data_IF_023427104720
#
_entry.id   IF_023427104720
#
_cell.length_a   1.000
_cell.length_b   1.000
_cell.length_c   1.000
_cell.angle_alpha   90.00
_cell.angle_beta   90.00
_cell.angle_gamma   90.00
#
_symmetry.space_group_name_H-M   'P 1'
#
loop_
_entity.id
_entity.type
_entity.pdbx_description
1 polymer ?
#
# COMPACT_ATOMS: atom_id res chain seq x y z
N UNK A 1 -60.36 -48.97 -60.18
CA UNK A 1 -59.22 -49.81 -59.39
C UNK A 1 -58.11 -48.37 -59.16
N UNK A 2 -58.39 -46.85 -59.70
CA UNK A 2 -57.78 -45.97 -59.75
C UNK A 2 -58.00 -45.13 -58.56
N UNK A 3 -59.15 -45.15 -57.71
CA UNK A 3 -59.24 -43.80 -56.63
C UNK A 3 -58.78 -44.10 -55.54
N UNK A 4 -57.87 -45.23 -55.45
CA UNK A 4 -57.08 -45.58 -54.14
C UNK A 4 -55.55 -45.12 -53.67
N UNK A 5 -55.12 -44.77 -54.51
CA UNK A 5 -53.97 -44.90 -54.60
C UNK A 5 -53.52 -43.09 -54.16
N UNK A 6 -54.25 -42.54 -54.81
CA UNK A 6 -54.14 -41.02 -54.96
C UNK A 6 -54.63 -40.35 -53.25
N UNK A 7 -55.34 -41.36 -52.33
CA UNK A 7 -55.75 -41.19 -51.19
C UNK A 7 -54.43 -41.23 -50.30
N UNK A 8 -53.82 -42.94 -50.57
CA UNK A 8 -52.38 -43.07 -49.90
C UNK A 8 -51.22 -42.21 -50.01
N UNK A 9 -50.95 -41.31 -51.22
CA UNK A 9 -50.13 -40.34 -51.19
C UNK A 9 -50.44 -39.34 -50.73
N UNK A 10 -51.31 -38.91 -50.59
CA UNK A 10 -51.79 -37.74 -50.01
C UNK A 10 -51.71 -37.95 -48.52
N UNK A 11 -51.97 -38.98 -47.87
CA UNK A 11 -51.98 -39.21 -46.14
C UNK A 11 -50.34 -39.28 -46.01
N UNK A 12 -49.58 -39.82 -46.80
CA UNK A 12 -48.13 -39.87 -46.87
C UNK A 12 -47.42 -38.65 -46.65
N UNK A 13 -47.76 -38.02 -47.77
CA UNK A 13 -47.05 -36.16 -47.94
C UNK A 13 -47.47 -35.59 -46.58
N UNK A 14 -48.91 -35.87 -46.21
CA UNK A 14 -49.43 -34.62 -44.87
C UNK A 14 -48.36 -35.49 -43.67
N UNK A 15 -48.20 -36.62 -43.58
CA UNK A 15 -47.80 -36.98 -42.59
C UNK A 15 -46.49 -36.93 -42.48
N UNK A 16 -45.45 -36.63 -43.52
CA UNK A 16 -44.34 -36.12 -43.78
C UNK A 16 -43.71 -34.49 -43.59
N UNK A 17 -45.19 -33.86 -43.67
CA UNK A 17 -45.06 -32.31 -43.62
C UNK A 17 -45.50 -32.24 -41.54
N UNK A 18 -46.61 -33.06 -41.33
CA UNK A 18 -46.75 -32.78 -39.75
C UNK A 18 -44.90 -33.21 -38.94
N UNK A 19 -44.97 -34.41 -39.05
CA UNK A 19 -43.30 -34.91 -38.73
C UNK A 19 -42.14 -33.68 -39.17
N UNK A 20 -42.32 -33.44 -40.23
CA UNK A 20 -40.89 -31.92 -40.21
C UNK A 20 -41.42 -30.67 -39.39
N UNK A 21 -42.98 -30.62 -39.37
CA UNK A 21 -43.21 -29.59 -38.65
C UNK A 21 -43.07 -29.54 -36.71
N UNK A 22 -43.19 -30.57 -36.31
CA UNK A 22 -42.95 -31.27 -35.09
C UNK A 22 -41.52 -31.32 -34.68
N UNK A 23 -41.10 -31.75 -35.92
CA UNK A 23 -39.00 -31.27 -35.77
C UNK A 23 -38.16 -30.35 -35.74
N UNK A 24 -39.25 -29.33 -36.45
CA UNK A 24 -38.47 -28.11 -36.49
C UNK A 24 -39.07 -27.23 -35.26
N UNK A 25 -40.30 -27.73 -34.61
CA UNK A 25 -40.74 -27.10 -33.26
C UNK A 25 -39.62 -27.64 -32.28
N UNK A 26 -39.44 -28.93 -32.22
CA UNK A 26 -38.52 -29.19 -31.12
C UNK A 26 -37.22 -28.78 -31.09
N UNK A 27 -36.98 -28.81 -32.56
CA UNK A 27 -35.79 -27.66 -32.53
C UNK A 27 -35.34 -26.57 -31.97
N UNK A 28 -36.20 -25.92 -32.19
CA UNK A 28 -36.92 -24.48 -32.13
C UNK A 28 -36.95 -24.31 -30.17
N UNK A 29 -37.49 -25.18 -30.20
CA UNK A 29 -37.78 -24.94 -28.53
C UNK A 29 -36.52 -26.24 -28.10
N UNK A 30 -35.90 -26.83 -28.25
CA UNK A 30 -34.34 -27.30 -27.83
C UNK A 30 -33.13 -26.32 -27.90
N UNK A 31 -33.02 -25.47 -29.32
CA UNK A 31 -32.40 -24.01 -29.30
C UNK A 31 -32.84 -23.01 -28.36
N UNK A 32 -33.79 -22.97 -28.12
CA UNK A 32 -34.94 -22.20 -26.74
C UNK A 32 -34.42 -22.00 -25.59
N UNK A 33 -34.20 -23.47 -25.04
CA UNK A 33 -33.84 -23.89 -23.62
C UNK A 33 -32.59 -24.60 -23.46
N UNK A 34 -31.65 -23.97 -24.34
CA UNK A 34 -30.35 -23.95 -23.20
C UNK A 34 -30.75 -23.41 -22.47
N UNK A 35 -30.30 -24.25 -20.96
CA UNK A 35 -29.87 -23.49 -20.03
C UNK A 35 -28.20 -23.17 -19.97
N UNK A 36 -28.20 -22.08 -19.99
CA UNK A 36 -26.47 -21.59 -20.03
C UNK A 36 -26.71 -21.94 -18.55
N UNK A 37 -25.86 -22.89 -18.39
CA UNK A 37 -25.04 -23.50 -17.32
C UNK A 37 -24.58 -22.35 -16.79
N UNK A 38 -24.90 -21.48 -15.79
CA UNK A 38 -23.89 -20.45 -15.05
C UNK A 38 -23.24 -20.92 -14.41
N UNK A 39 -22.13 -21.53 -15.30
CA UNK A 39 -20.57 -21.38 -14.41
C UNK A 39 -20.52 -19.46 -13.73
N UNK A 40 -20.62 -20.00 -12.39
CA UNK A 40 -20.33 -18.96 -11.28
C UNK A 40 -19.11 -18.24 -11.62
N UNK A 41 -18.99 -17.87 -13.10
CA UNK A 41 -18.37 -16.37 -13.27
C UNK A 41 -18.29 -15.42 -12.52
N UNK A 42 -17.26 -15.51 -11.63
CA UNK A 42 -17.45 -14.10 -11.06
C UNK A 42 -17.33 -12.85 -11.83
N UNK A 43 -18.35 -11.77 -12.35
CA UNK A 43 -18.00 -10.88 -12.95
C UNK A 43 -17.60 -9.73 -12.44
N UNK A 44 -16.24 -9.85 -13.01
CA UNK A 44 -15.32 -8.69 -12.18
C UNK A 44 -15.86 -7.45 -12.16
N UNK A 45 -16.46 -7.26 -13.35
CA UNK A 45 -16.77 -5.74 -13.71
C UNK A 45 -17.93 -5.25 -12.62
N UNK A 46 -19.13 -6.21 -12.28
CA UNK A 46 -19.59 -6.43 -11.14
C UNK A 46 -18.84 -6.42 -9.80
N UNK A 47 -18.00 -6.82 -9.43
CA UNK A 47 -17.27 -6.32 -7.82
C UNK A 47 -16.94 -5.12 -8.34
N UNK A 48 -15.87 -4.57 -9.91
CA UNK A 48 -15.16 -3.43 -9.96
C UNK A 48 -16.59 -2.10 -9.23
N UNK A 49 -18.02 -2.75 -10.13
CA UNK A 49 -18.74 -1.31 -10.01
C UNK A 49 -19.24 -1.17 -8.33
N UNK A 50 -19.07 -2.43 -7.48
CA UNK A 50 -19.52 -2.69 -5.91
C UNK A 50 -17.96 -1.76 -5.63
N UNK A 51 -17.21 -1.88 -5.46
CA UNK A 51 -15.87 -1.12 -4.93
C UNK A 51 -16.50 0.05 -5.46
N UNK A 52 -16.67 0.23 -6.61
CA UNK A 52 -16.73 2.30 -6.97
C UNK A 52 -17.84 2.76 -6.24
N UNK A 53 -18.79 1.72 -6.20
CA UNK A 53 -20.45 2.39 -5.27
C UNK A 53 -20.04 2.66 -3.88
N UNK A 54 -18.99 1.80 -3.29
CA UNK A 54 -18.49 1.75 -1.35
C UNK A 54 -16.84 2.58 -1.41
N UNK A 55 -16.75 3.60 -2.52
CA UNK A 55 -15.48 4.37 -2.60
C UNK A 55 -15.11 5.26 -1.19
N UNK A 56 -16.27 5.87 -0.67
CA UNK A 56 -16.38 6.52 0.43
C UNK A 56 -16.20 5.95 2.07
N UNK A 57 -16.22 4.80 1.78
CA UNK A 57 -15.78 3.42 3.03
C UNK A 57 -14.85 3.05 2.58
N UNK A 58 -14.17 2.81 1.52
CA UNK A 58 -12.83 2.32 1.66
C UNK A 58 -11.87 3.22 1.84
N UNK A 59 -12.15 4.44 1.20
CA UNK A 59 -11.13 5.95 1.08
C UNK A 59 -11.22 6.34 3.01
N UNK A 60 -12.23 5.85 3.77
CA UNK A 60 -12.62 6.45 5.29
C UNK A 60 -11.94 5.48 6.24
N UNK A 61 -11.99 4.06 5.56
CA UNK A 61 -11.37 3.24 6.44
C UNK A 61 -9.29 3.09 6.34
N UNK A 62 -9.32 3.34 5.11
CA UNK A 62 -7.70 3.74 4.84
C UNK A 62 -7.29 4.71 5.10
N UNK A 63 -8.03 6.20 5.22
CA UNK A 63 -7.55 7.20 6.30
C UNK A 63 -7.28 7.21 7.66
N UNK A 64 -8.26 6.12 8.38
CA UNK A 64 -8.77 5.46 9.88
C UNK A 64 -6.88 4.50 9.75
N UNK A 65 -6.68 3.45 9.16
CA UNK A 65 -5.78 2.54 9.26
C UNK A 65 -4.23 3.53 9.16
N UNK A 66 -4.20 4.69 8.49
CA UNK A 66 -3.06 5.75 8.18
C UNK A 66 -2.97 6.25 9.47
N UNK A 67 -4.20 6.82 10.60
CA UNK A 67 -4.08 7.37 11.62
C UNK A 67 -3.83 6.78 12.72
N UNK A 68 -4.61 5.11 12.51
CA UNK A 68 -3.90 4.65 13.60
C UNK A 68 -2.15 3.89 13.19
N UNK A 69 -1.92 4.06 12.55
CA UNK A 69 -0.65 3.48 12.11
C UNK A 69 0.60 4.95 12.49
N UNK A 70 -0.21 5.87 12.62
CA UNK A 70 0.83 7.49 13.14
C UNK A 70 0.99 7.24 13.95
N UNK A 71 -0.27 7.42 14.52
CA UNK A 71 -0.19 7.26 16.24
C UNK A 71 0.73 6.12 17.22
N UNK A 72 0.33 4.67 16.34
CA UNK A 72 1.47 3.64 17.10
C UNK A 72 2.84 4.45 16.20
N UNK A 73 3.24 4.86 15.21
CA UNK A 73 4.51 5.09 15.25
C UNK A 73 4.94 6.22 16.52
N UNK A 74 4.04 7.42 16.57
CA UNK A 74 4.41 8.40 17.41
C UNK A 74 4.75 8.17 18.63
N UNK A 75 3.57 7.60 19.22
CA UNK A 75 3.61 6.77 20.71
C UNK A 75 4.56 5.90 21.22
N UNK A 76 4.38 4.61 20.22
CA UNK A 76 5.06 3.06 20.48
C UNK A 76 6.40 2.91 19.98
N UNK A 77 7.10 3.86 18.85
CA UNK A 77 7.78 3.61 18.38
C UNK A 77 9.39 4.14 19.40
N UNK A 78 10.06 4.09 19.65
CA UNK A 78 11.55 4.72 19.99
C UNK A 78 11.46 5.49 18.85
N UNK A 79 12.63 7.04 18.68
CA UNK A 79 13.42 7.06 17.61
C UNK A 79 14.21 6.61 17.75
N UNK A 80 15.46 6.17 16.57
CA UNK A 80 16.96 5.74 16.50
C UNK A 80 17.84 6.85 15.66
N UNK A 81 18.48 7.15 16.00
CA UNK A 81 19.60 7.90 15.50
C UNK A 81 20.76 7.12 15.20
N UNK A 82 21.22 8.04 14.22
CA UNK A 82 22.74 7.15 13.44
C UNK A 82 23.47 8.09 13.49
N UNK A 83 25.15 7.41 14.05
CA UNK A 83 26.09 8.19 13.74
C UNK A 83 27.28 7.71 13.58
N UNK A 84 27.78 8.16 12.10
CA UNK A 84 28.88 7.51 11.19
C UNK A 84 30.04 8.10 11.73
N UNK A 85 31.34 7.09 12.14
CA UNK A 85 32.63 7.97 11.71
C UNK A 85 33.34 7.12 10.63
N UNK A 86 34.37 7.81 10.22
CA UNK A 86 34.98 6.55 8.95
C UNK A 86 36.45 6.94 9.27
N UNK A 87 36.87 5.59 8.93
CA UNK A 87 38.69 5.48 9.23
C UNK A 87 38.86 5.12 7.61
N UNK A 88 40.25 5.64 7.53
CA UNK A 88 40.55 5.12 5.92
C UNK A 88 42.51 4.24 6.35
N UNK A 89 42.00 3.14 5.47
CA UNK A 89 42.71 2.20 5.77
C UNK A 89 44.30 2.13 4.81
N UNK A 90 45.52 2.34 5.53
CA UNK A 90 46.85 3.12 5.18
C UNK A 90 47.28 1.24 4.82
N UNK A 91 47.87 0.98 3.67
CA UNK A 91 48.80 0.19 3.71
C UNK A 91 50.11 0.18 3.47
N UNK A 92 50.89 -0.23 3.91
CA UNK A 92 52.29 -0.11 4.14
C UNK A 92 53.11 0.01 2.57
N UNK A 93 52.71 -0.38 1.78
CA UNK A 93 53.21 -0.50 0.34
C UNK A 93 52.88 0.97 -0.47
N UNK A 94 52.97 2.33 0.05
CA UNK A 94 52.67 3.32 -0.67
C UNK A 94 53.84 3.96 -1.63
N UNK A 95 54.61 2.99 -2.21
CA UNK A 95 55.73 3.10 -3.10
C UNK A 95 55.37 3.20 -4.72
N UNK A 96 54.57 2.64 -5.07
CA UNK A 96 54.29 1.98 -6.18
C UNK A 96 52.54 1.87 -6.97
N UNK A 97 51.85 2.47 -7.15
CA UNK A 97 50.42 2.25 -7.80
C UNK A 97 50.26 1.94 -8.38
N UNK A 98 50.55 0.18 -8.55
CA UNK A 98 49.90 -0.98 -9.12
C UNK A 98 48.23 -1.03 -8.64
N UNK A 99 47.74 -1.73 -10.05
CA UNK A 99 46.31 -2.16 -10.43
C UNK A 99 46.26 -3.01 -9.51
N UNK A 100 46.86 -3.96 -9.15
CA UNK A 100 47.00 -5.02 -7.81
C UNK A 100 46.49 -4.81 -6.41
N UNK A 101 47.52 -3.79 -6.38
CA UNK A 101 47.10 -3.23 -4.81
C UNK A 101 45.66 -2.27 -4.27
N UNK A 102 44.72 -2.68 -5.60
CA UNK A 102 43.48 -1.42 -5.18
C UNK A 102 42.71 -2.98 -5.21
N UNK A 103 43.29 -4.15 -5.43
CA UNK A 103 42.02 -5.32 -5.24
C UNK A 103 42.53 -5.58 -3.76
N UNK A 104 44.16 -5.88 -4.22
CA UNK A 104 44.40 -6.42 -2.42
C UNK A 104 43.91 -5.22 -1.20
N UNK A 105 43.29 -4.08 -1.35
CA UNK A 105 42.99 -3.10 -0.54
C UNK A 105 41.59 -3.09 -0.13
N UNK A 106 40.63 -3.66 -0.85
CA UNK A 106 39.45 -4.14 -0.74
C UNK A 106 39.01 -5.51 -0.12
N UNK A 107 39.64 -6.60 -0.21
CA UNK A 107 40.32 -7.48 0.59
C UNK A 107 40.71 -7.25 1.85
N UNK A 108 41.57 -6.77 2.03
CA UNK A 108 41.93 -5.93 3.72
C UNK A 108 40.90 -5.46 4.27
N UNK A 109 39.91 -4.77 3.51
CA UNK A 109 38.93 -3.83 4.53
C UNK A 109 37.71 -4.85 5.13
N UNK A 110 37.53 -5.72 3.93
CA UNK A 110 36.52 -7.21 4.61
C UNK A 110 37.15 -7.57 5.69
N UNK A 111 38.33 -8.13 5.65
CA UNK A 111 39.37 -8.67 7.12
C UNK A 111 38.87 -7.48 8.46
N UNK A 112 39.34 -6.10 7.90
CA UNK A 112 39.02 -5.02 8.92
C UNK A 112 37.43 -5.34 9.43
N UNK A 113 36.45 -5.28 8.43
CA UNK A 113 35.02 -5.11 9.31
C UNK A 113 35.10 -6.80 9.95
N UNK A 114 35.59 -7.65 9.87
CA UNK A 114 35.62 -8.62 10.98
C UNK A 114 36.43 -8.53 11.97
N UNK A 115 37.41 -7.48 12.11
CA UNK A 115 38.06 -7.24 13.58
C UNK A 115 37.08 -6.16 14.39
N UNK A 116 36.03 -5.35 13.97
CA UNK A 116 34.99 -4.65 14.37
C UNK A 116 33.95 -5.52 15.34
N UNK A 117 33.31 -6.64 14.44
CA UNK A 117 32.56 -7.82 14.79
C UNK A 117 33.34 -8.56 16.02
N UNK A 118 34.67 -8.55 16.39
CA UNK A 118 34.94 -9.17 17.28
C UNK A 118 34.71 -8.85 18.97
N UNK A 119 34.19 -9.54 19.62
CA UNK A 119 34.13 -9.71 21.14
C UNK A 119 35.27 -8.35 21.95
N UNK A 120 36.26 -8.68 21.82
CA UNK A 120 37.25 -8.02 22.05
C UNK A 120 37.36 -6.61 22.13
N UNK A 121 36.87 -6.34 21.28
CA UNK A 121 36.49 -4.68 20.81
C UNK A 121 35.14 -4.59 20.96
N UNK A 122 34.31 -5.15 21.37
CA UNK A 122 33.01 -4.83 21.77
C UNK A 122 33.35 -4.59 23.00
N UNK A 123 33.97 -5.52 24.07
CA UNK A 123 33.98 -5.04 25.19
C UNK A 123 35.04 -3.85 25.72
N UNK A 124 36.10 -4.09 24.70
CA UNK A 124 36.93 -2.41 25.04
C UNK A 124 36.18 -1.35 24.91
N UNK A 125 35.38 -1.02 23.84
CA UNK A 125 34.58 -0.16 23.77
C UNK A 125 33.03 -0.06 25.12
N UNK A 126 32.68 -1.37 25.43
CA UNK A 126 31.70 -0.98 26.91
C UNK A 126 32.65 -0.45 27.91
N UNK A 127 33.65 -1.02 28.07
CA UNK A 127 34.71 -0.71 29.64
C UNK A 127 34.86 0.96 29.34
N UNK A 128 35.79 1.38 27.85
CA UNK A 128 36.12 2.18 28.22
C UNK A 128 35.02 3.55 28.35
N UNK A 129 33.61 3.59 27.80
CA UNK A 129 32.77 4.59 28.11
C UNK A 129 31.33 4.19 28.99
N UNK A 130 32.00 3.12 30.01
CA UNK A 130 31.18 2.99 30.93
C UNK A 130 29.88 2.31 30.41
N UNK A 131 29.81 1.58 29.86
CA UNK A 131 28.29 1.38 28.68
C UNK A 131 27.18 0.46 29.53
N UNK A 132 25.80 0.42 29.67
CA UNK A 132 25.48 -0.68 30.51
C UNK A 132 24.64 -1.34 29.26
N UNK A 133 25.30 -2.14 28.34
CA UNK A 133 25.09 -2.35 27.39
C UNK A 133 25.54 -4.12 27.27
N UNK A 134 24.89 -4.63 26.53
CA UNK A 134 25.39 -6.33 26.64
C UNK A 134 26.51 -6.33 24.92
N UNK A 135 27.16 -7.17 24.76
CA UNK A 135 27.48 -7.46 23.84
C UNK A 135 27.02 -8.28 22.74
N UNK A 136 25.56 -8.23 22.66
CA UNK A 136 24.70 -8.31 21.68
C UNK A 136 23.95 -7.16 21.47
N UNK A 137 23.84 -6.54 22.71
CA UNK A 137 23.39 -4.82 21.90
C UNK A 137 24.13 -4.43 21.41
N UNK A 138 25.56 -4.13 21.29
CA UNK A 138 26.23 -3.71 20.78
C UNK A 138 26.56 -4.27 19.34
N UNK A 139 26.16 -5.46 19.33
CA UNK A 139 26.52 -6.10 18.01
C UNK A 139 25.41 -5.95 17.12
N UNK A 140 24.41 -5.41 18.02
CA UNK A 140 23.01 -5.31 17.01
C UNK A 140 23.22 -3.89 16.31
N UNK A 141 23.56 -2.70 17.43
CA UNK A 141 23.64 -1.48 17.42
C UNK A 141 24.60 -0.97 16.07
N UNK A 142 26.10 -1.58 15.95
CA UNK A 142 27.03 -1.19 14.81
C UNK A 142 27.11 -1.56 13.18
N UNK A 143 26.74 -1.31 12.93
CA UNK A 143 27.36 -1.54 11.18
C UNK A 143 28.33 -1.34 10.86
N UNK A 144 29.55 -1.65 10.55
CA UNK A 144 30.22 -1.30 9.84
C UNK A 144 30.56 -1.78 7.71
N UNK A 145 30.84 -1.17 7.26
CA UNK A 145 30.19 -1.30 5.98
C UNK A 145 31.57 -0.24 5.09
N UNK A 146 32.18 -0.93 3.75
CA UNK A 146 33.18 -0.47 3.20
C UNK A 146 32.37 0.36 2.01
N UNK A 147 32.65 1.50 2.34
CA UNK A 147 32.26 2.35 0.56
C UNK A 147 32.62 1.58 -0.59
N UNK A 148 32.08 1.79 -1.39
CA UNK A 148 32.74 1.10 -2.82
C UNK A 148 33.85 1.03 -3.15
N UNK A 149 34.31 0.13 -3.08
CA UNK A 149 36.20 0.06 -3.92
C UNK A 149 37.05 1.33 -3.28
N UNK A 150 36.51 1.69 -2.15
CA UNK A 150 37.62 2.36 -1.47
C UNK A 150 38.14 1.53 -0.43
N UNK A 151 39.07 2.26 0.35
CA UNK A 151 39.94 2.14 1.54
C UNK A 151 39.26 2.88 2.53
N UNK A 152 38.25 3.30 2.52
CA UNK A 152 37.03 3.54 4.12
C UNK A 152 36.23 2.88 4.36
N UNK A 153 36.78 2.51 5.58
CA UNK A 153 35.29 1.97 6.28
C UNK A 153 34.57 2.98 7.13
N UNK A 154 33.47 2.69 7.03
CA UNK A 154 32.02 3.46 7.78
C UNK A 154 31.52 2.71 8.55
N UNK A 155 31.86 3.10 10.33
CA UNK A 155 31.35 2.74 11.26
C UNK A 155 30.33 3.77 11.34
N UNK A 156 28.92 2.94 11.19
CA UNK A 156 27.87 3.09 11.92
C UNK A 156 26.85 2.96 13.29
N UNK A 157 27.20 3.45 14.38
CA UNK A 157 26.05 3.29 15.50
C UNK A 157 24.55 3.82 15.38
N UNK A 158 23.89 2.95 15.75
CA UNK A 158 22.52 3.28 15.81
C UNK A 158 22.03 3.08 17.05
N UNK A 159 21.26 4.27 18.05
CA UNK A 159 20.91 3.96 18.92
C UNK A 159 19.78 5.29 19.59
N UNK A 160 19.33 4.93 20.62
CA UNK A 160 17.65 6.29 21.13
C UNK A 160 18.73 7.39 21.16
N UNK A 161 19.72 7.40 21.77
CA UNK A 161 20.22 8.67 22.24
C UNK A 161 21.61 9.17 20.84
N UNK A 162 21.61 10.29 20.90
CA UNK A 162 22.11 10.82 19.33
C UNK A 162 23.40 11.38 20.08
N UNK A 163 23.63 11.62 21.17
CA UNK A 163 25.06 11.87 21.63
C UNK A 163 25.93 10.46 22.00
N UNK A 164 25.26 9.66 22.49
CA UNK A 164 25.64 8.68 23.23
C UNK A 164 25.84 7.76 21.85
N UNK A 165 25.05 7.42 20.41
CA UNK A 165 25.47 6.73 19.46
C UNK A 165 26.71 7.77 18.17
N UNK A 166 27.26 8.79 18.73
CA UNK A 166 27.80 9.36 18.30
C UNK A 166 29.73 9.19 19.15
N UNK A 167 29.46 9.20 20.37
CA UNK A 167 30.63 8.76 21.26
C UNK A 167 30.91 7.13 21.15
N UNK A 168 29.94 6.72 20.90
CA UNK A 168 30.44 4.70 20.51
C UNK A 168 30.73 5.19 19.30
N UNK A 169 30.64 5.18 18.42
CA UNK A 169 30.82 5.09 17.03
C UNK A 169 31.87 5.82 16.41
N UNK A 170 32.56 6.91 17.62
CA UNK A 170 34.15 7.51 17.68
C UNK A 170 35.03 7.03 18.62
N UNK A 171 34.64 5.78 19.35
CA UNK A 171 35.19 5.02 20.45
C UNK A 171 35.55 3.73 19.40
N UNK A 172 34.56 3.29 18.71
CA UNK A 172 35.01 2.35 17.82
C UNK A 172 36.09 2.22 17.25
N UNK A 173 35.81 3.70 16.71
CA UNK A 173 36.82 4.28 15.33
C UNK A 173 38.19 3.97 16.03
N UNK A 174 38.60 4.56 17.12
CA UNK A 174 39.61 4.48 17.93
C UNK A 174 40.21 3.31 18.41
N UNK A 175 39.22 2.54 19.20
CA UNK A 175 39.28 1.13 19.65
C UNK A 175 39.82 0.55 18.49
N UNK A 176 39.20 0.34 17.19
CA UNK A 176 39.39 -0.67 15.89
C UNK A 176 40.59 -0.38 15.42
N UNK A 177 40.79 1.20 15.33
CA UNK A 177 42.12 1.30 14.70
C UNK A 177 43.58 0.69 15.68
N UNK A 178 43.53 1.14 16.67
CA UNK A 178 44.81 0.50 17.72
C UNK A 178 44.63 -1.18 17.78
N UNK A 179 43.71 -1.50 17.58
CA UNK A 179 43.67 -3.38 17.94
C UNK A 179 43.81 -3.88 16.51
N UNK A 180 43.57 -3.06 15.02
CA UNK A 180 43.97 -3.41 14.20
C UNK A 180 45.80 -3.64 13.77
N UNK A 181 46.38 -2.15 14.32
CA UNK A 181 47.26 -1.91 14.04
C UNK A 181 48.26 -3.18 15.16
N UNK A 182 48.20 -3.27 16.69
CA UNK A 182 48.58 -4.13 17.45
C UNK A 182 48.56 -5.67 16.70
N UNK A 183 47.39 -6.10 16.49
CA UNK A 183 47.07 -7.53 16.55
C UNK A 183 47.11 -7.67 14.97
N UNK A 184 47.02 -6.83 13.85
CA UNK A 184 47.57 -7.18 12.38
C UNK A 184 48.60 -6.58 12.14
N UNK A 185 49.68 -5.76 13.08
CA UNK A 185 51.28 -5.34 12.62
C UNK A 185 51.02 -4.74 11.74
N UNK A 186 49.91 -4.00 10.88
CA UNK A 186 49.63 -3.25 10.17
C UNK A 186 49.84 -1.54 10.56
N UNK A 187 49.66 -0.84 10.00
CA UNK A 187 50.06 0.63 10.53
C UNK A 187 48.45 1.11 10.36
N UNK A 188 48.61 2.11 11.53
CA UNK A 188 46.81 2.30 12.50
C UNK A 188 46.13 3.22 10.72
N UNK A 189 44.75 2.57 11.12
CA UNK A 189 43.83 3.27 10.25
C UNK A 189 43.78 4.57 10.46
N UNK A 190 44.35 5.68 10.00
CA UNK A 190 43.37 7.01 10.35
C UNK A 190 41.99 7.60 10.34
N UNK A 191 41.62 8.34 11.38
CA UNK A 191 40.53 9.08 11.41
C UNK A 191 40.47 10.14 10.63
N UNK A 192 39.17 10.11 9.37
CA UNK A 192 38.74 10.77 8.40
C UNK A 192 38.00 11.62 8.44
N UNK A 193 36.97 11.35 9.30
CA UNK A 193 35.80 11.93 10.16
C UNK A 193 35.06 11.03 10.92
N UNK A 194 34.94 12.04 11.88
CA UNK A 194 34.46 11.66 13.17
C UNK A 194 33.17 11.65 13.09
N UNK A 195 32.30 11.09 13.81
CA UNK A 195 30.82 10.75 14.05
C UNK A 195 30.30 11.90 14.78
N UNK A 196 29.02 12.49 13.90
CA UNK A 196 28.53 13.63 14.75
C UNK A 196 26.91 13.48 15.57
N UNK A 197 26.65 14.19 16.32
CA UNK A 197 24.99 14.28 16.83
C UNK A 197 24.19 14.05 15.53
N UNK A 198 23.70 14.07 15.22
CA UNK A 198 22.32 13.70 14.43
C UNK A 198 21.54 14.56 15.20
N UNK A 199 20.97 15.11 14.74
CA UNK A 199 19.45 16.25 15.21
C UNK A 199 18.10 15.61 14.97
N UNK A 200 18.41 15.15 13.54
CA UNK A 200 17.70 13.95 13.57
C UNK A 200 17.01 12.51 13.33
N UNK A 201 16.50 11.84 13.85
CA UNK A 201 16.41 10.51 13.85
C UNK A 201 15.78 9.90 12.79
N UNK A 202 17.08 8.70 12.30
CA UNK A 202 16.70 7.78 11.26
C UNK A 202 15.40 7.27 11.14
N UNK A 203 15.22 6.63 12.14
CA UNK A 203 13.70 5.87 12.36
C UNK A 203 13.31 6.42 13.38
N UNK A 204 12.05 5.63 13.06
CA UNK A 204 11.27 5.19 12.36
C UNK A 204 10.35 6.79 11.21
N UNK A 205 11.05 6.00 10.03
CA UNK A 205 10.53 6.88 8.61
C UNK A 205 8.84 6.92 8.60
N UNK A 206 8.32 8.29 9.26
CA UNK A 206 6.78 8.46 9.48
C UNK A 206 6.36 8.20 8.17
N UNK A 207 6.97 9.31 7.13
CA UNK A 207 5.80 8.87 6.00
C UNK A 207 5.33 7.77 5.65
N UNK A 208 7.01 6.56 5.31
CA UNK A 208 6.22 5.41 5.23
C UNK A 208 5.73 4.31 5.81
N UNK A 209 5.62 4.96 7.25
CA UNK A 209 4.53 3.81 8.29
C UNK A 209 3.30 4.50 7.70
N UNK A 210 2.71 5.49 7.70
CA UNK A 210 1.25 6.06 7.59
C UNK A 210 1.17 5.37 5.92
N UNK A 211 1.69 5.58 5.17
CA UNK A 211 1.95 4.95 4.06
C UNK A 211 1.44 3.35 3.92
N UNK A 212 2.03 2.87 4.47
CA UNK A 212 2.10 1.08 4.82
C UNK A 212 0.31 1.12 5.46
N UNK A 213 0.10 2.00 7.07
CA UNK A 213 -1.17 1.76 7.15
C UNK A 213 -2.60 2.08 6.29
N UNK A 214 -2.30 2.99 5.55
CA UNK A 214 -2.72 3.10 4.66
C UNK A 214 -3.12 2.45 4.05
N UNK A 215 -1.76 1.83 2.95
CA UNK A 215 -2.34 0.27 1.93
C UNK A 215 -3.07 -0.44 2.86
N UNK A 216 -2.30 -0.59 4.35
CA UNK A 216 -3.10 -2.13 4.81
C UNK A 216 -4.83 -1.35 4.96
N UNK A 217 -5.13 -0.38 5.29
CA UNK A 217 -6.15 -0.09 5.66
C UNK A 217 -7.64 -0.62 4.54
N UNK A 218 -6.99 0.03 3.23
CA UNK A 218 -7.34 0.30 1.91
C UNK A 218 -7.73 -1.34 1.55
N UNK A 219 -6.67 -2.71 1.77
CA UNK A 219 -6.66 -3.98 1.60
C UNK A 219 -7.59 -4.47 2.03
N UNK A 220 -7.96 -3.75 3.22
CA UNK A 220 -8.88 -4.55 4.50
C UNK A 220 -10.10 -4.01 3.96
N UNK A 221 -10.20 -2.61 3.86
CA UNK A 221 -11.57 -2.23 3.08
C UNK A 221 -12.52 -3.12 1.91
N UNK A 222 -11.42 -3.02 0.49
CA UNK A 222 -11.15 -3.96 -0.53
C UNK A 222 -11.85 -5.12 -0.28
N UNK A 223 -11.30 -5.94 0.97
CA UNK A 223 -11.96 -7.85 1.57
C UNK A 223 -12.77 -7.34 1.69
N UNK A 224 -13.72 -6.43 2.54
CA UNK A 224 -14.73 -6.30 3.25
C UNK A 224 -15.42 -6.14 2.64
N UNK A 225 -15.39 -5.16 0.99
CA UNK A 225 -16.42 -4.95 0.45
C UNK A 225 -16.62 -6.20 -0.85
N UNK A 226 -15.90 -6.74 -0.54
CA UNK A 226 -15.56 -7.92 -1.73
C UNK A 226 -16.43 -9.33 -1.13
N UNK A 227 -16.17 -8.98 0.37
CA UNK A 227 -17.13 -10.01 0.65
C UNK A 227 -18.46 -9.76 1.13
N UNK A 228 -18.70 -8.65 1.43
CA UNK A 228 -20.21 -8.56 1.33
C UNK A 228 -20.62 -8.07 0.41
N UNK A 229 -20.40 -7.86 -0.68
CA UNK A 229 -20.71 -8.28 -1.94
C UNK A 229 -20.85 -9.14 -2.75
N UNK A 230 -20.03 -10.37 -2.66
CA UNK A 230 -20.44 -11.70 -2.43
C UNK A 230 -21.41 -12.74 -1.85
N UNK A 231 -21.59 -11.89 -0.78
CA UNK A 231 -22.71 -12.32 0.30
C UNK A 231 -24.06 -12.16 -0.19
N UNK A 232 -23.89 -10.96 -0.44
CA UNK A 232 -25.06 -9.88 -0.87
C UNK A 232 -26.01 -10.81 -1.93
N UNK A 233 -27.19 -11.38 -1.44
CA UNK A 233 -28.02 -12.53 -2.31
C UNK A 233 -29.16 -11.58 -3.10
N UNK A 234 -28.91 -10.69 -2.94
CA UNK A 234 -29.94 -9.21 -3.19
C UNK A 234 -30.19 -9.43 -4.65
N UNK A 235 -31.53 -9.63 -5.61
CA UNK A 235 -31.01 -9.65 -6.89
C UNK A 235 -31.92 -8.31 -6.68
N UNK A 236 -30.99 -7.47 -7.29
CA UNK A 236 -30.75 -5.46 -7.73
C UNK A 236 -31.65 -5.31 -9.21
N UNK A 237 -31.90 -6.31 -10.13
CA UNK A 237 -31.78 -6.08 -11.38
C UNK A 237 -33.09 -7.01 -11.80
N UNK A 238 -33.69 -7.09 -12.75
CA UNK A 238 -34.73 -7.50 -14.08
C UNK A 238 -33.92 -8.63 -14.50
N UNK A 239 -32.74 -8.20 -14.77
CA UNK A 239 -32.13 -9.48 -15.21
C UNK A 239 -31.07 -10.25 -14.99
N UNK A 240 -30.92 -10.03 -13.35
CA UNK A 240 -30.73 -10.75 -12.33
C UNK A 240 -31.46 -12.11 -11.97
N UNK A 241 -33.22 -11.66 -12.35
CA UNK A 241 -34.07 -12.61 -11.72
C UNK A 241 -34.13 -13.53 -13.21
N UNK A 242 -33.86 -13.34 -14.58
CA UNK A 242 -33.69 -13.81 -15.30
C UNK A 242 -32.32 -14.95 -15.48
N UNK A 243 -31.65 -14.39 -15.01
CA UNK A 243 -30.26 -15.12 -15.10
C UNK A 243 -30.04 -15.97 -13.85
N UNK A 244 -30.82 -15.96 -12.98
CA UNK A 244 -30.52 -16.95 -11.80
C UNK A 244 -32.35 -17.87 -11.57
N UNK A 245 -33.20 -17.32 -12.22
CA UNK A 245 -34.64 -18.41 -12.22
C UNK A 245 -34.63 -18.24 -13.17
N UNK A 246 -34.41 -17.99 -14.45
CA UNK A 246 -34.78 -18.61 -15.76
C UNK A 246 -35.81 -17.91 -15.78
N UNK A 247 -37.11 -17.48 -15.00
CA UNK A 247 -38.57 -16.29 -15.26
C UNK A 247 -38.23 -14.77 -16.44
N UNK A 248 -38.86 -15.12 -17.09
CA UNK A 248 -38.78 -13.97 -18.44
C UNK A 248 -39.71 -12.82 -17.42
N UNK A 249 -39.39 -11.82 -16.68
CA UNK A 249 -39.25 -10.96 -16.07
C UNK A 249 -40.44 -9.81 -17.37
N UNK A 250 -42.23 -10.29 -16.72
CA UNK A 250 -42.99 -9.44 -17.69
C UNK A 250 -43.23 -8.02 -17.51
N UNK A 251 -42.81 -7.47 -16.41
CA UNK A 251 -43.15 -5.97 -15.77
C UNK A 251 -42.12 -5.47 -14.58
N UNK A 252 -41.39 -4.42 -15.23
CA UNK A 252 -40.75 -3.90 -13.56
C UNK A 252 -41.84 -2.67 -13.32
N UNK A 253 -41.94 -2.51 -12.08
CA UNK A 253 -42.92 -1.13 -11.58
C UNK A 253 -41.27 -0.83 -10.45
N UNK A 254 -41.10 0.49 -11.48
CA UNK A 254 -40.28 1.03 -10.26
C UNK A 254 -41.44 1.82 -9.06
N UNK A 255 -40.28 1.79 -7.64
CA UNK A 255 -40.91 2.02 -6.73
C UNK A 255 -40.52 3.64 -7.13
N UNK A 256 -41.61 4.07 -6.92
CA UNK A 256 -41.55 6.22 -6.63
C UNK A 256 -40.70 6.50 -5.43
N UNK A 257 -39.46 6.80 -5.29
CA UNK A 257 -39.11 7.14 -3.94
C UNK A 257 -40.10 8.32 -3.01
N UNK A 258 -40.78 8.11 -2.08
CA UNK A 258 -41.97 8.53 -1.55
C UNK A 258 -40.77 9.93 -0.48
N UNK A 259 -40.12 9.92 -1.38
CA UNK A 259 -38.73 10.93 -0.13
C UNK A 259 -38.55 11.94 -1.63
N UNK A 260 -38.46 12.16 -2.20
CA UNK A 260 -38.62 13.26 -3.11
C UNK A 260 -39.39 14.22 -2.79
N UNK A 261 -39.32 14.66 -1.09
CA UNK A 261 -40.41 16.23 -1.35
C UNK A 261 -40.05 17.21 -2.47
N UNK A 262 -40.61 18.20 -2.87
CA UNK A 262 -40.41 19.04 -4.19
C UNK A 262 -39.41 19.81 -3.37
N UNK A 263 -38.40 20.39 -3.69
CA UNK A 263 -36.88 21.26 -3.64
C UNK A 263 -38.13 22.38 -3.04
N UNK A 264 -39.40 22.82 -3.18
CA UNK A 264 -40.36 24.12 -2.38
C UNK A 264 -39.18 24.96 -1.34
N UNK A 265 -39.06 24.06 -1.11
CA UNK A 265 -38.61 25.08 0.60
C UNK A 265 -37.46 25.86 0.19
N UNK A 266 -36.81 25.37 -0.89
CA UNK A 266 -35.24 26.14 -0.77
C UNK A 266 -35.60 27.87 -2.08
N UNK A 267 -36.60 27.55 -2.82
CA UNK A 267 -37.00 28.77 -3.10
C UNK A 267 -37.54 29.67 -2.71
N UNK A 268 -38.95 29.23 -1.54
CA UNK A 268 -39.57 30.11 -0.67
C UNK A 268 -38.40 30.69 0.13
N UNK A 269 -37.07 30.28 0.58
CA UNK A 269 -36.16 31.22 1.16
C UNK A 269 -35.78 31.72 0.52
N UNK A 270 -35.72 31.43 -0.65
CA UNK A 270 -34.73 32.88 -2.05
C UNK A 270 -35.45 33.53 -1.84
N UNK A 271 -36.91 33.92 -2.35
CA UNK A 271 -37.83 34.79 -2.60
C UNK A 271 -37.92 35.02 -1.59
N UNK A 272 -38.34 35.05 0.24
CA UNK A 272 -38.32 35.56 1.34
C UNK A 272 -36.88 36.58 1.91
N UNK A 273 -35.71 36.18 1.21
CA UNK A 273 -34.35 36.90 1.33
C UNK A 273 -34.52 37.94 0.27
N UNK A 274 -34.56 37.68 -1.04
CA UNK A 274 -35.27 38.38 -1.87
C UNK A 274 -36.03 39.84 -1.62
N UNK A 275 -36.77 39.21 -0.97
CA UNK A 275 -37.72 40.38 -0.45
C UNK A 275 -37.37 41.25 0.86
N UNK A 276 -36.98 40.81 1.67
CA UNK A 276 -36.58 41.22 2.93
C UNK A 276 -35.30 42.28 2.28
N UNK A 277 -34.45 41.88 1.66
CA UNK A 277 -33.16 42.62 1.03
C UNK A 277 -33.90 44.00 0.05
N UNK A 278 -35.25 43.68 -0.77
CA UNK A 278 -35.68 45.04 -1.70
C UNK A 278 -36.14 45.86 -0.47
N UNK A 279 -37.12 45.35 0.00
CA UNK A 279 -37.57 46.24 2.13
C UNK A 279 -36.59 47.47 2.35
N UNK A 280 -35.81 46.80 2.54
CA UNK A 280 -34.27 46.94 3.33
C UNK A 280 -33.28 48.28 2.66
N UNK A 281 -33.39 48.20 1.18
CA UNK A 281 -33.13 48.81 0.42
C UNK A 281 -34.15 50.26 0.18
N UNK A 282 -35.31 50.17 -0.27
CA UNK A 282 -36.62 51.14 -0.17
C UNK A 282 -36.35 51.83 1.25
N UNK A 283 -36.26 51.14 2.35
CA UNK A 283 -36.39 51.74 3.83
C UNK A 283 -35.21 52.59 4.11
N UNK A 284 -34.02 51.97 3.73
CA UNK A 284 -32.63 52.62 3.84
C UNK A 284 -32.11 53.90 3.00
N UNK A 285 -33.37 54.28 2.31
CA UNK A 285 -32.80 55.27 0.93
C UNK A 285 -33.27 56.44 1.44
N UNK A 286 -34.49 56.77 2.05
CA UNK A 286 -35.03 57.94 2.16
C UNK A 286 -34.80 58.87 3.71
N UNK A 287 -33.44 58.43 4.19
CA UNK A 287 -32.83 59.65 5.43
C UNK A 287 -31.11 59.91 4.99
N UNK A 288 -31.20 60.45 3.64
CA UNK A 288 -30.30 61.07 3.18
C UNK A 288 -30.21 62.30 2.17
N UNK A 289 -31.77 63.62 2.40
CA UNK A 289 -31.62 64.72 2.11
C UNK A 289 -32.58 65.46 2.62
N UNK A 290 -31.61 65.66 4.08
CA UNK A 290 -31.81 67.71 4.23
C UNK A 290 -30.32 68.11 4.83
N UNK A 291 -29.70 69.16 4.72
CA UNK A 291 -28.92 70.13 5.07
C UNK A 291 -27.58 69.71 4.44
#
# INVERSE_FOLDING_TARGET
LSRGLGDVYKRQVIRSEIVQQDTFVKERTALAVQPEQGEDTIDLLELFMGLLAHWTLIAATAVVGAVLMALYTFFLVTPMYKATATIYVVSRNDSVLNFSDLQVGSELTSDYIKVFEMWEVHEKVISNLDLNYTYTDMASMLSVTNTSDTRMLDITVTNPDPEEAAAIANEYADVGAKYISEKMKTDEPTLMSSARVQANPFSPNKAKNILLGFVVGFVLACAVVVLRTMLDDTYKSADDIRKYTGMVVLASIPLADAGEQPKEKSEFKRRTKRFANDVRRRVGGSSGRKA
#
